data_IF_234952121123
#
_entry.id   IF_234952121123
#
_cell.length_a   1.000
_cell.length_b   1.000
_cell.length_c   1.000
_cell.angle_alpha   90.00
_cell.angle_beta   90.00
_cell.angle_gamma   90.00
#
_symmetry.space_group_name_H-M   'P 1'
#
loop_
_entity.id
_entity.type
_entity.pdbx_description
1 polymer ?
#
# COMPACT_ATOMS: atom_id res chain seq x y z
N UNK A 1 7.03 2.47 -5.37
CA UNK A 1 6.54 1.52 -4.65
C UNK A 1 6.97 0.23 -4.71
N UNK A 2 7.56 -0.47 -5.81
CA UNK A 2 8.62 -1.81 -5.39
C UNK A 2 8.67 -2.21 -3.70
N UNK A 3 9.83 -0.85 -3.08
CA UNK A 3 10.40 -0.95 -2.08
C UNK A 3 9.37 -0.99 -1.17
N UNK A 4 8.20 -0.50 -0.86
CA UNK A 4 7.20 -0.54 0.16
C UNK A 4 6.15 -2.14 -0.35
N UNK A 5 6.16 -2.52 -1.28
CA UNK A 5 5.69 -3.65 -1.79
C UNK A 5 6.80 -4.51 -1.64
N UNK A 6 8.04 -4.79 -1.51
CA UNK A 6 8.72 -5.30 -0.63
C UNK A 6 9.02 -5.84 0.74
N UNK A 7 8.62 -4.27 1.80
CA UNK A 7 8.65 -4.26 2.80
C UNK A 7 7.18 -5.20 3.19
N UNK A 8 6.23 -4.59 2.75
CA UNK A 8 4.87 -5.26 3.02
C UNK A 8 4.98 -6.80 2.64
N UNK A 9 5.67 -7.43 1.53
CA UNK A 9 5.91 -9.09 1.36
C UNK A 9 6.52 -9.61 2.69
N UNK A 10 7.67 -8.66 3.30
CA UNK A 10 8.79 -9.35 3.73
C UNK A 10 8.22 -9.39 5.25
N UNK A 11 6.75 -8.46 5.83
CA UNK A 11 6.25 -8.44 7.06
C UNK A 11 5.51 -9.58 6.72
N UNK A 12 4.82 -9.80 5.77
CA UNK A 12 3.75 -11.05 5.82
C UNK A 12 3.54 -12.11 5.43
N UNK A 13 5.26 -12.20 5.29
CA UNK A 13 5.66 -13.80 4.72
C UNK A 13 6.57 -14.39 6.10
N UNK A 14 6.29 -13.74 7.20
CA UNK A 14 6.97 -13.91 8.83
C UNK A 14 5.91 -13.92 9.59
N UNK A 15 6.32 -14.93 10.80
CA UNK A 15 5.21 -14.69 12.02
C UNK A 15 6.40 -14.29 12.89
N UNK A 16 7.36 -14.46 12.62
CA UNK A 16 8.92 -13.82 13.56
C UNK A 16 8.74 -12.15 14.03
N UNK A 17 8.44 -11.70 15.25
CA UNK A 17 8.50 -10.09 15.47
C UNK A 17 9.80 -9.49 15.19
N UNK A 18 11.13 -10.16 15.46
CA UNK A 18 12.38 -9.51 15.22
C UNK A 18 12.66 -9.58 13.70
N UNK A 19 12.46 -10.44 12.87
CA UNK A 19 12.15 -9.99 11.40
C UNK A 19 11.36 -8.95 11.14
N UNK A 20 10.07 -9.01 11.79
CA UNK A 20 9.53 -7.95 10.94
C UNK A 20 9.95 -6.24 11.37
N UNK A 21 10.70 -6.26 13.00
CA UNK A 21 11.28 -5.14 12.90
C UNK A 21 12.54 -4.54 12.28
N UNK A 22 13.23 -5.55 12.03
CA UNK A 22 14.32 -5.71 10.83
C UNK A 22 13.89 -5.30 9.50
N UNK A 23 13.13 -5.99 9.12
CA UNK A 23 12.30 -5.00 7.66
C UNK A 23 12.04 -3.47 7.95
N UNK A 24 11.25 -3.27 8.66
CA UNK A 24 10.64 -1.54 8.94
C UNK A 24 11.96 -1.22 9.22
N UNK A 25 12.80 -1.21 10.46
CA UNK A 25 14.20 -0.92 9.99
C UNK A 25 14.69 -0.60 9.07
N UNK A 26 15.16 -1.70 8.06
CA UNK A 26 15.99 -1.15 6.64
C UNK A 26 15.23 -0.88 5.91
N UNK A 27 14.01 -0.40 5.89
CA UNK A 27 13.57 0.37 4.88
C UNK A 27 13.67 1.77 5.44
N UNK A 28 13.34 1.47 6.96
CA UNK A 28 13.34 3.22 7.76
C UNK A 28 15.03 3.96 7.33
N UNK A 29 15.78 2.84 7.29
CA UNK A 29 17.15 3.88 6.62
C UNK A 29 17.23 4.33 5.66
N UNK A 30 16.77 3.20 4.14
CA UNK A 30 17.01 3.09 3.20
C UNK A 30 16.25 3.99 2.32
N UNK A 31 15.14 4.17 2.50
CA UNK A 31 14.00 4.98 1.61
C UNK A 31 14.41 6.17 1.63
N UNK A 32 13.90 7.08 0.59
CA UNK A 32 13.44 8.45 0.69
C UNK A 32 12.63 8.93 1.86
N UNK A 33 12.84 10.23 2.37
CA UNK A 33 11.84 10.91 3.70
C UNK A 33 10.15 10.74 3.21
N UNK A 34 10.14 11.37 1.90
CA UNK A 34 8.87 11.59 1.69
C UNK A 34 8.45 9.58 1.51
N UNK A 35 8.58 8.90 1.38
CA UNK A 35 8.50 7.71 1.34
C UNK A 35 8.42 6.89 2.19
N UNK A 36 9.37 7.31 3.40
CA UNK A 36 9.00 6.80 4.66
C UNK A 36 7.81 7.07 5.63
N UNK A 37 7.67 8.30 4.79
CA UNK A 37 6.69 8.94 6.38
C UNK A 37 5.13 8.41 5.43
N UNK A 38 5.08 8.51 4.03
CA UNK A 38 4.02 7.61 3.40
C UNK A 38 3.84 6.09 3.90
N UNK A 39 4.87 5.57 4.34
CA UNK A 39 4.84 4.10 4.47
C UNK A 39 4.57 4.02 5.84
N UNK A 40 5.03 4.64 7.02
CA UNK A 40 4.51 5.11 7.75
C UNK A 40 3.23 5.16 7.71
N UNK A 41 2.50 6.29 7.47
CA UNK A 41 1.38 6.79 7.50
C UNK A 41 -0.02 5.28 7.29
N UNK A 42 0.37 4.86 5.96
CA UNK A 42 -0.21 3.09 5.66
C UNK A 42 0.05 2.54 7.09
N UNK A 43 1.46 2.03 7.15
CA UNK A 43 1.48 1.07 8.12
C UNK A 43 0.68 1.18 9.79
N UNK A 44 0.98 2.45 9.74
CA UNK A 44 -0.16 3.02 10.68
C UNK A 44 -1.81 2.81 10.93
N UNK A 45 -2.02 2.35 10.01
CA UNK A 45 -3.75 2.25 9.11
C UNK A 45 -4.13 3.74 8.78
N UNK A 46 -3.46 5.00 9.23
CA UNK A 46 -4.42 6.56 9.14
C UNK A 46 -5.04 6.42 8.08
N UNK A 47 -4.80 5.46 6.70
CA UNK A 47 -5.49 5.36 5.63
C UNK A 47 -6.64 5.69 5.93
N UNK A 48 -7.84 6.38 6.20
CA UNK A 48 -8.65 6.02 6.37
C UNK A 48 -10.35 6.37 5.63
N UNK A 49 -9.17 6.58 4.14
CA UNK A 49 -10.25 7.31 2.75
C UNK A 49 -10.23 6.10 1.89
N UNK A 50 -11.23 5.66 1.90
CA UNK A 50 -11.45 4.58 0.74
C UNK A 50 -11.51 5.27 -0.58
N UNK A 51 -11.34 4.89 -1.49
CA UNK A 51 -10.68 6.04 -3.08
C UNK A 51 -11.71 4.95 -3.70
N UNK A 52 -11.83 3.60 -3.83
CA UNK A 52 -12.32 2.89 -4.46
C UNK A 52 -13.16 1.27 -3.51
N UNK A 53 -14.42 0.97 -3.92
CA UNK A 53 -14.64 -0.12 -3.18
C UNK A 53 -13.77 -1.70 -3.47
N UNK A 54 -13.97 -2.97 -2.75
CA UNK A 54 -13.85 -4.13 -3.10
C UNK A 54 -14.89 -4.12 -4.46
N UNK A 55 -15.88 -3.81 -4.11
CA UNK A 55 -17.09 -4.40 -5.07
C UNK A 55 -16.60 -3.97 -6.45
N UNK A 56 -16.27 -2.13 -6.66
CA UNK A 56 -15.90 -1.69 -7.99
C UNK A 56 -14.73 -2.49 -8.63
N UNK A 57 -13.56 -2.57 -7.37
CA UNK A 57 -12.77 -3.51 -8.39
C UNK A 57 -12.84 -4.99 -8.72
N UNK A 58 -13.67 -5.59 -8.31
CA UNK A 58 -14.25 -6.89 -8.85
C UNK A 58 -14.89 -6.48 -9.49
N UNK A 59 -15.76 -5.68 -10.10
CA UNK A 59 -16.95 -5.17 -11.39
C UNK A 59 -15.69 -4.79 -12.54
N UNK A 60 -14.56 -4.06 -12.18
CA UNK A 60 -13.48 -4.11 -12.67
C UNK A 60 -13.06 -5.26 -13.63
N UNK A 61 -12.55 -6.13 -12.80
CA UNK A 61 -11.78 -7.27 -13.08
C UNK A 61 -12.72 -8.28 -13.99
N UNK A 62 -13.84 -8.27 -13.88
CA UNK A 62 -14.61 -9.27 -14.76
C UNK A 62 -15.05 -8.57 -15.68
N UNK A 63 -15.26 -7.40 -15.95
CA UNK A 63 -15.65 -6.40 -17.45
C UNK A 63 -13.92 -6.66 -18.06
N UNK A 64 -13.00 -7.14 -17.84
CA UNK A 64 -11.64 -7.06 -18.62
C UNK A 64 -10.86 -8.58 -18.74
N UNK A 65 -11.64 -9.89 -17.91
CA UNK A 65 -11.62 -11.03 -18.18
C UNK A 65 -12.34 -11.97 -18.65
N UNK A 66 -12.32 -13.21 -19.15
CA UNK A 66 -13.08 -13.93 -19.43
C UNK A 66 -13.74 -15.17 -18.01
N UNK A 67 -13.46 -14.62 -16.99
CA UNK A 67 -13.56 -15.22 -15.79
C UNK A 67 -15.29 -15.55 -15.18
N UNK A 68 -15.97 -16.49 -15.22
CA UNK A 68 -17.33 -16.16 -14.64
C UNK A 68 -17.69 -15.37 -13.12
N UNK A 69 -18.57 -14.56 -12.70
CA UNK A 69 -18.84 -14.36 -11.53
C UNK A 69 -18.27 -15.44 -10.50
N UNK A 70 -19.19 -16.88 -11.00
CA UNK A 70 -19.20 -17.60 -9.95
C UNK A 70 -17.60 -18.37 -9.64
N UNK A 71 -16.80 -18.22 -10.63
CA UNK A 71 -15.48 -18.71 -10.70
C UNK A 71 -14.74 -17.73 -9.60
N UNK A 72 -14.97 -16.52 -9.67
CA UNK A 72 -14.01 -15.46 -8.97
C UNK A 72 -14.59 -15.55 -7.63
N UNK A 73 -16.23 -15.61 -7.33
CA UNK A 73 -16.37 -15.97 -5.74
C UNK A 73 -16.10 -17.39 -5.41
N UNK A 74 -15.56 -18.32 -6.22
CA UNK A 74 -15.05 -19.43 -5.30
C UNK A 74 -13.49 -19.15 -5.14
N UNK A 75 -12.89 -18.28 -5.98
CA UNK A 75 -11.36 -17.96 -5.66
C UNK A 75 -11.76 -17.11 -4.53
N UNK A 76 -12.56 -16.18 -4.07
CA UNK A 76 -12.77 -15.48 -3.12
C UNK A 76 -12.83 -15.54 -1.80
N UNK A 77 -13.91 -16.80 -1.87
CA UNK A 77 -13.94 -17.85 -0.39
C UNK A 77 -12.71 -18.88 0.04
N UNK A 78 -12.09 -18.91 -1.13
CA UNK A 78 -11.02 -19.73 -0.54
C UNK A 78 -9.94 -18.99 0.00
N UNK A 79 -9.65 -17.48 -0.63
CA UNK A 79 -8.16 -16.44 -0.53
C UNK A 79 -9.06 -15.60 0.95
N UNK A 80 -10.30 -15.18 0.67
CA UNK A 80 -10.63 -14.04 1.73
C UNK A 80 -10.42 -12.44 1.73
N UNK A 81 -9.69 -11.98 0.31
CA UNK A 81 -9.94 -10.78 -0.03
C UNK A 81 -9.55 -10.37 -1.52
N UNK A 82 -10.84 -9.82 -1.81
CA UNK A 82 -10.60 -9.60 -3.35
C UNK A 82 -9.89 -8.95 -4.12
N UNK A 83 -8.47 -8.04 -3.07
CA UNK A 83 -7.43 -7.69 -3.24
C UNK A 83 -6.26 -8.69 -3.82
N UNK A 84 -6.06 -9.81 -3.37
CA UNK A 84 -5.23 -10.65 -3.30
C UNK A 84 -5.95 -11.66 -4.85
N UNK A 85 -7.17 -11.66 -4.66
CA UNK A 85 -7.87 -12.20 -5.96
C UNK A 85 -7.70 -11.98 -7.57
N UNK A 86 -7.60 -10.60 -7.05
CA UNK A 86 -7.10 -10.14 -8.36
C UNK A 86 -5.95 -9.84 -8.98
N UNK A 87 -5.14 -9.92 -8.04
CA UNK A 87 -3.85 -9.84 -8.15
C UNK A 87 -3.23 -11.00 -8.59
N UNK A 88 -4.16 -12.42 -8.03
CA UNK A 88 -3.33 -13.55 -8.07
C UNK A 88 -3.94 -13.84 -9.51
N UNK A 89 -4.63 -13.40 -10.08
CA UNK A 89 -5.89 -14.11 -11.12
C UNK A 89 -5.34 -12.96 -12.46
N UNK A 90 -4.70 -11.56 -11.51
CA UNK A 90 -4.11 -10.56 -13.53
C UNK A 90 -2.95 -11.36 -13.71
N UNK A 91 -2.86 -12.55 -13.30
CA UNK A 91 -1.13 -13.16 -13.74
C UNK A 91 -1.42 -14.10 -15.08
N UNK A 92 -2.58 -14.29 -15.31
CA UNK A 92 -2.91 -14.77 -16.73
C UNK A 92 -4.06 -14.18 -17.53
N UNK A 93 -4.29 -12.89 -16.64
CA UNK A 93 -5.11 -12.19 -17.40
C UNK A 93 -4.52 -10.92 -18.44
N UNK A 94 -4.41 -11.10 -19.94
CA UNK A 94 -3.94 -10.25 -21.03
C UNK A 94 -4.26 -8.71 -20.85
N UNK A 95 -3.47 -8.18 -20.34
CA UNK A 95 -3.77 -6.74 -20.23
C UNK A 95 -3.04 -5.78 -21.49
N UNK A 96 -3.97 -4.92 -22.21
CA UNK A 96 -3.21 -4.06 -22.92
C UNK A 96 -1.82 -3.39 -22.55
N UNK A 97 -0.70 -3.31 -23.00
CA UNK A 97 0.44 -2.89 -22.69
C UNK A 97 0.55 -1.93 -22.82
N UNK A 98 0.61 -1.12 -21.16
CA UNK A 98 0.82 -0.02 -20.84
C UNK A 98 2.34 0.37 -20.94
N UNK A 99 2.81 1.20 -21.28
CA UNK A 99 4.26 1.83 -21.19
C UNK A 99 4.29 1.72 -18.90
N UNK A 100 5.01 0.69 -19.35
CA UNK A 100 5.37 0.06 -17.59
C UNK A 100 5.14 1.34 -16.74
N UNK A 101 4.53 1.51 -16.08
CA UNK A 101 4.64 2.59 -14.75
C UNK A 101 6.09 2.12 -13.92
N UNK A 102 7.53 2.13 -14.88
CA UNK A 102 8.98 2.38 -14.15
C UNK A 102 8.72 2.43 -13.14
N UNK A 103 8.78 2.17 -12.12
CA UNK A 103 9.57 3.14 -10.77
C UNK A 103 9.40 3.83 -10.22
N UNK A 104 7.61 4.53 -10.26
CA UNK A 104 7.29 5.19 -9.53
C UNK A 104 7.13 5.22 -8.35
N UNK A 105 7.95 5.86 -7.41
CA UNK A 105 8.23 5.97 -5.56
C UNK A 105 6.45 5.97 -5.17
N UNK A 106 6.94 5.52 -3.98
CA UNK A 106 5.15 5.33 -3.18
C UNK A 106 4.71 6.66 -3.06
N UNK A 107 4.93 7.67 -2.49
CA UNK A 107 4.86 8.96 -2.31
C UNK A 107 3.97 9.48 -4.01
N UNK A 108 4.51 9.25 -4.78
CA UNK A 108 3.66 9.80 -6.09
C UNK A 108 2.93 9.01 -6.62
N UNK A 109 2.06 7.33 -6.12
CA UNK A 109 1.29 7.40 -6.23
C UNK A 109 0.29 7.67 -5.24
N UNK A 110 0.29 8.12 -4.07
CA UNK A 110 -0.40 8.89 -2.81
C UNK A 110 -0.63 10.29 -2.78
N UNK A 111 -0.25 10.76 -3.33
CA UNK A 111 0.05 12.29 -4.05
C UNK A 111 -0.89 12.68 -5.70
N UNK A 112 0.08 11.58 -6.25
CA UNK A 112 -0.85 12.06 -7.39
C UNK A 112 -1.36 10.92 -8.22
N UNK A 113 -1.37 10.05 -8.49
CA UNK A 113 -1.86 9.07 -9.27
C UNK A 113 -3.45 8.09 -8.46
N UNK A 114 -3.03 7.57 -7.44
CA UNK A 114 -4.31 7.43 -6.61
C UNK A 114 -5.56 8.62 -6.35
N UNK A 115 -4.98 9.77 -6.27
CA UNK A 115 -5.72 11.02 -6.41
C UNK A 115 -7.07 11.32 -7.58
N UNK A 116 -6.37 10.95 -9.25
CA UNK A 116 -6.84 11.16 -10.08
C UNK A 116 -8.18 10.05 -10.03
N UNK A 117 -8.57 9.13 -9.29
CA UNK A 117 -9.80 8.78 -9.51
C UNK A 117 -11.03 9.27 -8.67
N UNK A 118 -10.71 10.29 -8.18
CA UNK A 118 -11.63 11.21 -7.69
C UNK A 118 -12.13 12.29 -9.01
N UNK A 119 -11.24 12.43 -9.78
CA UNK A 119 -11.94 13.18 -10.99
C UNK A 119 -12.57 12.99 -12.42
N UNK A 120 -12.65 11.32 -12.13
CA UNK A 120 -13.23 10.82 -13.16
C UNK A 120 -15.16 10.65 -12.70
N UNK A 121 -15.22 10.98 -13.25
CA UNK A 121 -16.88 10.81 -13.33
C UNK A 121 -18.18 9.63 -13.99
N UNK A 122 -17.63 9.15 -15.06
CA UNK A 122 -17.87 7.79 -15.22
C UNK A 122 -17.64 6.24 -14.65
N UNK A 123 -18.20 5.51 -14.94
CA UNK A 123 -17.49 4.14 -14.29
C UNK A 123 -16.87 3.36 -15.33
N UNK A 124 -16.87 3.61 -16.65
CA UNK A 124 -15.88 3.49 -18.01
C UNK A 124 -14.59 4.07 -17.60
N UNK A 125 -14.62 5.32 -17.41
CA UNK A 125 -13.40 6.36 -17.55
C UNK A 125 -12.32 5.79 -16.15
N UNK A 126 -13.44 5.48 -14.54
CA UNK A 126 -12.96 4.84 -13.93
C UNK A 126 -12.22 3.66 -14.08
N UNK A 127 -12.72 2.59 -14.65
CA UNK A 127 -12.21 1.26 -15.19
C UNK A 127 -11.11 1.22 -16.33
N UNK A 128 -11.08 2.27 -16.69
CA UNK A 128 -10.32 2.01 -18.11
C UNK A 128 -8.78 2.79 -16.89
N UNK A 129 -8.56 3.78 -16.10
CA UNK A 129 -7.82 4.14 -14.93
C UNK A 129 -7.08 3.16 -14.51
N UNK A 130 -8.19 2.31 -13.80
CA UNK A 130 -7.78 1.37 -13.03
C UNK A 130 -6.71 0.48 -13.68
N UNK A 131 -7.32 -0.09 -15.18
CA UNK A 131 -6.81 -1.32 -15.75
C UNK A 131 -5.32 -0.79 -16.37
N UNK A 132 -4.99 0.49 -16.19
CA UNK A 132 -4.04 1.33 -16.56
C UNK A 132 -2.94 1.36 -16.13
N UNK A 133 -3.33 1.34 -14.23
CA UNK A 133 -2.16 1.24 -13.43
C UNK A 133 -2.26 -0.35 -13.62
N UNK A 134 -3.09 -1.24 -13.68
CA UNK A 134 -2.54 -3.05 -13.42
C UNK A 134 -1.94 -3.27 -14.42
N UNK A 135 -1.88 -2.79 -15.77
CA UNK A 135 -1.15 -3.12 -16.99
C UNK A 135 0.43 -2.24 -16.84
N UNK A 136 0.60 -1.75 -15.71
CA UNK A 136 1.70 -0.94 -15.70
C UNK A 136 2.70 -1.31 -14.09
N UNK A 137 2.31 -2.14 -13.38
CA UNK A 137 2.59 -2.63 -12.09
C UNK A 137 2.43 -4.72 -12.35
N UNK A 138 3.61 -4.80 -11.05
CA UNK A 138 4.22 -6.21 -10.84
C UNK A 138 3.24 -6.62 -10.18
N UNK A 139 2.75 -7.97 -10.01
CA UNK A 139 1.19 -8.79 -9.54
C UNK A 139 1.05 -8.73 -7.92
N UNK A 140 2.72 -8.06 -7.40
CA UNK A 140 2.69 -7.90 -5.75
C UNK A 140 2.18 -6.50 -5.85
N UNK A 141 2.61 -5.32 -6.47
CA UNK A 141 2.52 -4.16 -6.79
C UNK A 141 0.90 -3.70 -6.92
N UNK A 142 0.18 -4.56 -7.97
CA UNK A 142 -1.28 -4.85 -7.71
C UNK A 142 -1.67 -5.02 -6.34
N UNK A 143 -1.34 -5.71 -5.98
CA UNK A 143 -1.83 -6.13 -4.88
C UNK A 143 -2.04 -5.34 -3.92
N UNK A 144 -0.61 -4.40 -3.41
CA UNK A 144 -0.76 -3.39 -2.40
C UNK A 144 -1.28 -2.37 -3.14
N UNK A 145 -1.62 -1.81 -4.23
CA UNK A 145 -2.53 -0.93 -4.63
C UNK A 145 -3.59 -0.97 -4.26
N UNK A 146 -4.00 -2.36 -4.71
CA UNK A 146 -5.79 -2.50 -4.30
C UNK A 146 -6.13 -2.43 -3.38
N UNK A 147 -5.23 -3.00 -1.76
CA UNK A 147 -5.29 -2.48 -0.47
C UNK A 147 -5.25 -1.27 -0.64
N UNK A 148 -4.28 -0.39 -0.98
CA UNK A 148 -4.07 0.77 -0.58
C UNK A 148 -5.83 1.80 -0.95
N UNK A 149 -6.12 1.81 -2.16
CA UNK A 149 -7.94 1.75 -3.14
C UNK A 149 -8.83 1.33 -2.10
N UNK A 150 -8.91 0.28 -1.59
CA UNK A 150 -10.01 0.31 -0.45
C UNK A 150 -9.82 0.25 0.83
N UNK A 151 -8.78 0.29 1.45
CA UNK A 151 -8.78 1.31 2.82
C UNK A 151 -8.67 -0.23 3.42
N UNK A 152 -8.57 -1.02 2.86
CA UNK A 152 -8.38 -2.42 3.69
C UNK A 152 -7.41 -2.86 4.07
N UNK A 153 -6.08 -2.16 4.25
CA UNK A 153 -4.84 -2.10 4.29
C UNK A 153 -4.49 -2.62 5.45
N UNK A 154 -4.39 -3.70 6.31
CA UNK A 154 -4.64 -4.72 7.25
C UNK A 154 -2.67 -5.32 6.46
N UNK A 155 -1.73 -4.76 7.51
CA UNK A 155 -0.13 -5.29 7.22
C UNK A 155 0.04 -6.25 8.36
N UNK A 156 0.60 -7.30 8.57
CA UNK A 156 0.90 -8.35 9.97
C UNK A 156 1.85 -7.39 10.61
N UNK A 157 1.67 -6.40 10.50
CA UNK A 157 1.96 -5.36 11.49
C UNK A 157 1.39 -4.46 12.52
N UNK A 158 1.61 -4.57 14.27
CA UNK A 158 0.99 -3.60 14.67
C UNK A 158 1.57 -2.17 14.60
N UNK A 159 0.96 -1.33 15.12
CA UNK A 159 1.53 0.01 15.86
C UNK A 159 2.65 -0.18 16.34
N UNK A 160 2.59 -0.58 17.15
CA UNK A 160 3.58 -1.02 18.16
C UNK A 160 5.11 -1.30 17.58
N UNK A 161 4.62 -2.54 16.49
CA UNK A 161 5.74 -3.15 16.20
C UNK A 161 6.27 -1.97 14.56
N UNK A 162 5.46 -0.83 14.01
CA UNK A 162 5.83 -0.17 13.12
C UNK A 162 7.46 1.00 13.94
N UNK A 163 6.60 1.25 14.84
CA UNK A 163 7.29 2.45 16.08
C UNK A 163 8.25 1.48 16.45
N UNK A 164 8.90 0.49 17.08
CA UNK A 164 9.41 -0.50 17.12
C UNK A 164 10.51 -0.58 16.06
N UNK A 165 10.45 -0.95 14.79
CA UNK A 165 11.07 -0.62 14.11
C UNK A 165 11.45 0.74 13.40
N UNK A 166 10.46 2.00 13.48
CA UNK A 166 11.05 3.14 13.35
C UNK A 166 12.05 4.19 14.32
N UNK A 167 11.76 3.26 15.16
CA UNK A 167 12.78 3.59 16.60
C UNK A 167 14.19 2.77 16.32
N UNK A 168 14.44 1.72 15.94
CA UNK A 168 15.63 1.42 15.43
C UNK A 168 16.45 1.55 14.45
N UNK A 169 15.46 2.32 13.84
CA UNK A 169 16.21 3.30 12.53
C UNK A 169 16.67 4.29 12.87
N UNK A 170 16.46 5.06 13.74
CA UNK A 170 16.13 6.45 13.93
C UNK A 170 17.31 6.76 15.38
N UNK A 171 17.31 5.68 16.30
CA UNK A 171 18.02 5.60 17.43
C UNK A 171 17.16 6.55 18.61
N UNK A 172 15.69 6.90 18.15
CA UNK A 172 14.97 7.54 19.20
C UNK A 172 14.07 6.86 19.99
N UNK A 173 14.10 6.91 21.50
CA UNK A 173 12.83 5.80 22.11
C UNK A 173 12.08 5.98 21.66
N UNK A 174 11.12 4.38 21.66
CA UNK A 174 9.84 4.07 21.35
C UNK A 174 8.85 5.32 21.96
N UNK A 175 8.98 5.81 23.49
CA UNK A 175 8.05 6.66 23.84
C UNK A 175 7.76 7.68 23.56
N UNK A 176 9.12 8.23 23.02
CA UNK A 176 8.97 9.90 22.11
C UNK A 176 8.37 9.37 20.90
N UNK A 177 9.04 7.97 19.85
CA UNK A 177 8.20 8.36 18.76
C UNK A 177 6.60 8.36 18.81
N UNK A 178 6.00 7.45 19.53
CA UNK A 178 4.71 7.30 20.26
C UNK A 178 4.06 8.76 20.66
N UNK A 179 4.64 9.46 21.65
CA UNK A 179 4.16 10.49 21.65
C UNK A 179 4.10 11.36 20.82
N UNK A 180 5.07 11.58 19.71
CA UNK A 180 4.93 12.43 18.57
C UNK A 180 3.95 11.62 17.27
N UNK A 181 3.70 10.46 17.71
CA UNK A 181 2.96 10.05 16.55
C UNK A 181 1.52 10.34 17.40
N UNK A 182 1.35 10.42 18.11
CA UNK A 182 -0.29 10.74 18.85
C UNK A 182 -0.80 11.96 17.77
N UNK A 183 -2.40 11.31 17.41
CA UNK A 183 -3.47 12.15 16.92
C UNK A 183 -2.72 11.78 14.94
N UNK A 184 -3.53 12.40 14.18
CA UNK A 184 -3.05 12.72 12.86
C UNK A 184 -2.29 13.21 12.34
N UNK A 185 -1.57 13.14 11.07
CA UNK A 185 -0.51 13.84 10.64
C UNK A 185 -0.58 13.62 9.24
N UNK A 186 -0.31 15.08 8.68
CA UNK A 186 0.47 15.28 7.14
C UNK A 186 1.29 14.53 7.13
N UNK A 187 1.89 13.27 5.78
CA UNK A 187 2.55 12.65 5.62
C UNK A 187 3.64 13.38 4.67
N UNK A 188 4.31 14.10 5.17
CA UNK A 188 5.26 15.57 4.73
C UNK A 188 6.95 15.01 4.72
N UNK A 189 7.79 15.14 4.32
CA UNK A 189 9.07 15.27 4.28
C UNK A 189 9.37 16.00 5.69
N UNK A 190 8.84 17.07 5.96
CA UNK A 190 9.00 18.07 6.99
C UNK A 190 8.93 17.64 7.98
N UNK A 191 7.44 16.79 8.65
CA UNK A 191 7.17 15.80 8.77
C UNK A 191 7.47 14.95 9.82
N UNK A 192 8.62 14.19 9.00
CA UNK A 192 9.31 12.94 9.25
C UNK A 192 10.31 13.57 9.89
N UNK A 193 11.00 14.69 9.28
CA UNK A 193 12.28 14.85 9.83
C UNK A 193 12.25 15.82 11.26
N UNK A 194 10.95 16.07 11.73
CA UNK A 194 10.78 16.70 12.93
C UNK A 194 10.21 15.93 14.09
N UNK A 195 9.65 14.40 13.48
CA UNK A 195 9.37 13.08 14.17
C UNK A 195 10.75 12.64 14.61
N UNK A 196 11.53 12.44 13.32
CA UNK A 196 13.23 11.89 13.61
C UNK A 196 14.36 13.19 14.16
N UNK A 197 14.18 14.31 14.73
CA UNK A 197 14.74 14.60 15.15
C UNK A 197 15.03 14.31 16.47
N UNK A 198 16.32 14.73 17.45
CA UNK A 198 16.97 14.07 18.52
C UNK A 198 16.18 15.11 19.36
N UNK A 199 16.06 16.71 19.07
CA UNK A 199 15.93 17.82 19.91
C UNK A 199 14.28 18.09 20.18
N UNK A 200 13.14 17.47 18.78
CA UNK A 200 11.61 17.81 19.29
C UNK A 200 11.48 17.10 20.36
N UNK A 201 11.34 18.31 21.49
CA UNK A 201 10.35 17.91 22.49
C UNK A 201 9.06 18.37 22.32
#
# INVERSE_FOLDING_TARGET
MQRFTQLFQDIDATTSTNEKVRSLQAYFQSAPPVDKVWALYLLLGKTRRRMVTSRVLREVFLQISDIPEWLFQDCYAQVGDTAEVIALLLRDTPLPAAPVAQALPLHHWMEVMIPQIKAVETDTERRDLIVSWWAGLENSEVFVLNKVLTGAFRVGASEKLVIKGLAAATEIPEPILTHRLMGDFTPTAEFYHQLTSPEAS
#
